data_IF_008961401083
#
_entry.id   IF_008961401083
#
_cell.length_a   1.000
_cell.length_b   1.000
_cell.length_c   1.000
_cell.angle_alpha   90.00
_cell.angle_beta   90.00
_cell.angle_gamma   90.00
#
_symmetry.space_group_name_H-M   'P 1'
#
loop_
_entity.id
_entity.type
_entity.pdbx_description
1 polymer ?
#
# COMPACT_ATOMS: atom_id res chain seq x y z
N UNK A 1 -12.18 4.12 -7.89
CA UNK A 1 -11.61 5.50 -7.58
C UNK A 1 -12.34 6.70 -8.15
N UNK A 2 -13.65 6.63 -8.64
CA UNK A 2 -14.15 8.18 -8.79
C UNK A 2 -15.14 8.75 -7.75
N UNK A 3 -15.48 7.75 -6.62
CA UNK A 3 -15.92 8.71 -5.45
C UNK A 3 -15.75 9.39 -4.69
N UNK A 4 -13.75 9.74 -4.55
CA UNK A 4 -13.00 10.50 -3.97
C UNK A 4 -12.69 11.70 -5.23
N UNK A 5 -13.17 12.85 -4.19
CA UNK A 5 -12.48 14.20 -4.66
C UNK A 5 -10.90 14.54 -4.73
N UNK A 6 -10.36 15.04 -6.00
CA UNK A 6 -8.93 15.27 -6.17
C UNK A 6 -8.70 16.67 -5.51
N UNK A 7 -7.54 16.68 -5.64
CA UNK A 7 -6.45 15.68 -5.63
C UNK A 7 -6.46 14.77 -4.58
N UNK A 8 -6.15 13.20 -4.97
CA UNK A 8 -5.97 11.73 -4.29
C UNK A 8 -4.74 11.36 -4.36
N UNK A 9 -4.21 10.59 -3.15
CA UNK A 9 -3.10 10.00 -2.88
C UNK A 9 -3.02 8.65 -2.28
N UNK A 10 -2.67 7.51 -2.48
CA UNK A 10 -2.92 6.21 -2.35
C UNK A 10 -1.75 6.04 -2.11
N UNK A 11 -1.44 5.03 -0.98
CA UNK A 11 -0.02 4.73 -0.70
C UNK A 11 -0.24 3.23 0.37
N UNK A 12 0.57 2.27 0.08
CA UNK A 12 0.66 1.15 0.12
C UNK A 12 1.23 1.17 1.34
N UNK A 13 0.85 0.58 2.56
CA UNK A 13 1.89 0.64 3.67
C UNK A 13 1.71 -1.42 4.18
N UNK A 14 3.13 -1.90 3.99
CA UNK A 14 3.61 -2.81 4.26
C UNK A 14 3.40 -3.70 3.12
N UNK A 15 3.74 -4.81 3.44
CA UNK A 15 4.35 -6.22 2.50
C UNK A 15 3.07 -7.24 2.44
N UNK A 16 2.16 -6.77 3.10
CA UNK A 16 1.02 -7.19 2.95
C UNK A 16 -0.43 -6.35 2.04
N UNK A 17 0.06 -5.73 1.63
CA UNK A 17 -0.43 -4.46 1.26
C UNK A 17 0.29 -4.54 -0.68
N UNK A 18 1.58 -4.92 -0.24
CA UNK A 18 2.41 -4.85 -1.65
C UNK A 18 2.59 -6.30 -2.47
N UNK A 19 2.72 -7.51 -1.64
CA UNK A 19 2.42 -8.65 -2.47
C UNK A 19 1.48 -9.34 -1.56
N UNK A 20 0.28 -8.97 -0.72
CA UNK A 20 -0.22 -10.16 0.01
C UNK A 20 0.89 -10.70 1.25
N UNK A 21 2.05 -10.24 0.99
CA UNK A 21 2.70 -10.93 2.96
C UNK A 21 3.00 -11.89 3.04
N UNK A 22 2.54 -12.39 4.39
CA UNK A 22 2.43 -13.42 4.39
C UNK A 22 1.39 -14.70 4.18
N UNK A 23 0.35 -14.09 3.33
CA UNK A 23 -0.92 -14.71 2.63
C UNK A 23 -0.47 -14.33 1.15
N UNK A 24 0.31 -14.46 0.82
CA UNK A 24 0.51 -14.74 -0.28
C UNK A 24 0.11 -15.83 -1.05
N UNK A 25 -0.47 -16.24 -2.16
CA UNK A 25 -1.37 -17.43 -2.79
C UNK A 25 -2.33 -17.83 -1.98
N UNK A 26 -3.14 -17.39 -0.61
CA UNK A 26 -4.21 -17.52 -0.28
C UNK A 26 -5.46 -17.75 -1.18
N UNK A 27 -6.61 -18.19 -1.49
CA UNK A 27 -7.82 -18.09 -2.39
C UNK A 27 -8.34 -16.73 -2.35
N UNK A 28 -8.21 -15.61 -1.28
CA UNK A 28 -8.97 -14.99 -1.12
C UNK A 28 -8.31 -13.64 -0.85
N UNK A 29 -6.52 -13.84 -1.54
CA UNK A 29 -5.41 -13.09 -1.70
C UNK A 29 -5.17 -12.27 -2.76
N UNK A 30 -5.18 -11.16 -3.23
CA UNK A 30 -5.60 -11.23 -4.90
C UNK A 30 -3.50 -10.67 -5.02
N UNK A 31 -3.00 -10.68 -4.50
CA UNK A 31 -1.61 -10.09 -3.87
C UNK A 31 -1.57 -8.81 -3.63
N UNK A 32 -0.76 -7.37 -4.22
CA UNK A 32 -0.59 -6.26 -4.21
C UNK A 32 -1.80 -5.85 -4.81
N UNK A 33 -1.57 -4.38 -4.01
CA UNK A 33 -3.02 -3.35 -4.05
C UNK A 33 -3.14 -2.84 -5.06
N UNK A 34 -1.86 -2.68 -5.98
CA UNK A 34 -1.52 -1.94 -7.31
C UNK A 34 -2.13 -2.81 -8.48
N UNK A 35 -2.41 -3.74 -7.80
CA UNK A 35 -2.97 -4.65 -9.79
C UNK A 35 -4.37 -4.26 -9.08
N UNK A 36 -4.87 -3.02 -8.28
CA UNK A 36 -6.34 -2.79 -8.37
C UNK A 36 -6.66 -1.51 -8.56
N UNK A 37 -5.44 -1.07 -7.87
CA UNK A 37 -5.56 0.49 -8.03
C UNK A 37 -4.21 1.17 -7.92
N UNK A 38 -4.05 2.45 -8.64
CA UNK A 38 -2.72 2.83 -8.99
C UNK A 38 -1.91 3.51 -7.58
N UNK A 39 -1.13 3.04 -7.49
CA UNK A 39 -0.53 3.57 -5.81
C UNK A 39 0.70 4.16 -6.02
N UNK A 40 0.56 5.60 -5.40
CA UNK A 40 1.64 6.61 -5.68
C UNK A 40 2.76 6.13 -4.53
N UNK A 41 2.66 5.71 -3.73
CA UNK A 41 4.06 5.60 -2.24
C UNK A 41 3.97 4.25 -1.84
N UNK A 42 4.74 4.05 -1.70
CA UNK A 42 5.25 2.32 -0.70
C UNK A 42 5.55 2.46 0.29
N UNK A 43 5.52 1.65 1.51
CA UNK A 43 6.36 1.37 2.43
C UNK A 43 6.35 0.44 3.06
N UNK A 44 7.87 0.13 2.86
CA UNK A 44 7.92 -1.85 2.89
C UNK A 44 7.83 -1.73 4.21
N UNK A 45 8.09 -3.33 4.48
CA UNK A 45 8.20 -4.14 6.03
C UNK A 45 6.64 -4.68 6.44
N UNK A 46 6.59 -5.66 6.95
CA UNK A 46 5.46 -6.37 7.17
C UNK A 46 5.51 -6.02 9.11
N UNK A 47 4.67 -5.03 9.18
CA UNK A 47 4.54 -4.39 10.14
C UNK A 47 5.68 -3.25 10.58
N UNK A 48 5.61 -1.75 9.19
CA UNK A 48 6.37 -0.97 9.31
C UNK A 48 6.42 0.20 10.84
N UNK A 49 7.38 0.50 11.14
CA UNK A 49 7.46 1.54 12.61
C UNK A 49 7.01 2.46 12.19
N UNK A 50 6.52 3.96 13.02
CA UNK A 50 5.69 4.69 12.77
C UNK A 50 6.75 5.84 11.73
N UNK A 51 8.22 6.27 12.25
CA UNK A 51 9.33 6.79 11.86
C UNK A 51 9.40 6.44 10.28
N UNK A 52 9.33 4.62 9.89
CA UNK A 52 9.02 4.38 8.33
C UNK A 52 7.93 4.99 7.04
N UNK A 53 6.38 4.88 8.09
CA UNK A 53 5.85 5.52 7.61
C UNK A 53 6.30 7.46 7.19
N UNK A 54 6.26 7.71 8.29
CA UNK A 54 6.54 9.15 8.32
C UNK A 54 7.26 9.64 7.12
N UNK A 55 8.88 9.05 7.07
CA UNK A 55 9.77 9.08 6.00
C UNK A 55 9.24 8.89 4.67
N UNK A 56 8.40 7.64 4.33
CA UNK A 56 7.86 7.39 2.64
C UNK A 56 7.03 8.19 2.73
N UNK A 57 6.08 9.02 3.70
CA UNK A 57 4.96 9.98 2.71
C UNK A 57 5.59 11.11 2.64
N UNK A 58 6.95 11.98 3.01
CA UNK A 58 6.98 12.86 3.06
C UNK A 58 7.98 13.02 1.97
N UNK A 59 7.59 13.68 1.23
CA UNK A 59 6.53 14.79 1.00
C UNK A 59 5.51 14.79 0.13
N UNK A 60 4.65 13.81 -0.28
CA UNK A 60 3.53 13.79 -1.18
C UNK A 60 2.71 14.76 -0.15
#
# INVERSE_FOLDING_TARGET
MLLLAEPKILARIGDCASTGGIFHGCYNVIGGVDQVIPVDAYVPRCCPRHEAIKYSLNPI
#
